data_IF_497362244587
#
_entry.id   IF_497362244587
#
_cell.length_a   1.000
_cell.length_b   1.000
_cell.length_c   1.000
_cell.angle_alpha   90.00
_cell.angle_beta   90.00
_cell.angle_gamma   90.00
#
_symmetry.space_group_name_H-M   'P 1'
#
loop_
_entity.id
_entity.type
_entity.pdbx_description
1 polymer ?
#
# COMPACT_ATOMS: atom_id res chain seq x y z
N UNK A 1 43.31 14.39 17.45
CA UNK A 1 42.63 13.67 18.08
C UNK A 1 41.12 13.96 18.12
N UNK A 2 39.80 14.02 16.62
CA UNK A 2 38.65 14.11 16.70
C UNK A 2 37.51 13.39 17.39
N UNK A 3 36.91 13.82 18.24
CA UNK A 3 35.82 12.84 18.77
C UNK A 3 34.67 13.44 17.79
N UNK A 4 35.00 12.39 16.29
CA UNK A 4 33.65 12.89 16.00
C UNK A 4 32.24 12.32 17.10
N UNK A 5 31.19 13.52 16.98
CA UNK A 5 30.04 12.97 17.96
C UNK A 5 29.24 12.32 17.09
N UNK A 6 29.36 11.33 17.76
CA UNK A 6 28.33 9.84 16.93
C UNK A 6 27.17 10.20 18.07
N UNK A 7 26.30 11.04 17.26
CA UNK A 7 24.77 11.51 17.81
C UNK A 7 24.34 10.15 17.66
N UNK A 8 24.33 9.50 19.22
CA UNK A 8 23.86 7.56 19.35
C UNK A 8 22.01 7.91 19.07
N UNK A 9 21.55 8.02 17.67
CA UNK A 9 20.23 7.59 17.60
C UNK A 9 20.28 6.09 18.31
N UNK A 10 19.14 6.24 19.47
CA UNK A 10 18.79 4.66 20.07
C UNK A 10 17.95 4.34 19.01
N UNK A 11 18.55 2.44 18.50
CA UNK A 11 18.49 1.66 17.63
C UNK A 11 16.79 1.14 18.31
N UNK A 12 16.28 1.43 17.54
CA UNK A 12 14.56 0.70 17.54
C UNK A 12 14.43 -0.60 18.68
N UNK A 13 13.66 -0.79 18.95
CA UNK A 13 13.05 -2.20 19.53
C UNK A 13 13.68 -2.98 18.63
N UNK A 14 13.75 -4.21 19.20
CA UNK A 14 13.94 -5.81 18.42
C UNK A 14 13.08 -5.40 16.96
N UNK A 15 14.23 -5.55 15.55
CA UNK A 15 13.88 -5.52 14.24
C UNK A 15 12.69 -6.82 14.43
N UNK A 16 11.81 -6.68 13.62
CA UNK A 16 10.89 -7.66 12.96
C UNK A 16 11.80 -8.96 12.41
N UNK A 17 11.56 -9.79 12.85
CA UNK A 17 12.40 -10.92 11.77
C UNK A 17 11.80 -10.98 10.53
N UNK A 18 12.84 -11.64 8.97
CA UNK A 18 12.09 -11.71 7.84
C UNK A 18 11.03 -12.18 7.57
N UNK A 19 10.82 -13.61 7.91
CA UNK A 19 9.26 -13.85 9.08
C UNK A 19 7.85 -13.06 9.19
N UNK A 20 8.41 -12.66 9.61
CA UNK A 20 7.43 -11.38 10.48
C UNK A 20 7.19 -10.45 9.31
N UNK A 21 8.36 -10.34 9.17
CA UNK A 21 7.97 -8.60 7.78
C UNK A 21 7.13 -9.27 7.02
N UNK A 22 7.96 -10.53 6.44
CA UNK A 22 7.05 -11.21 5.09
C UNK A 22 5.57 -11.84 5.62
N UNK A 23 5.18 -12.06 6.87
CA UNK A 23 3.52 -12.34 7.32
C UNK A 23 2.68 -10.84 7.19
N UNK A 24 3.91 -9.61 7.57
CA UNK A 24 2.96 -8.35 7.91
C UNK A 24 2.53 -7.88 6.00
N UNK A 25 3.66 -7.88 5.21
CA UNK A 25 3.53 -7.69 4.16
C UNK A 25 2.33 -8.72 3.28
N UNK A 26 1.83 -9.93 3.61
CA UNK A 26 1.00 -10.35 3.16
C UNK A 26 0.15 -10.22 4.17
N UNK A 27 -0.29 -9.90 5.36
CA UNK A 27 -1.11 -9.45 5.96
C UNK A 27 -1.72 -7.76 5.65
N UNK A 28 -1.43 -6.97 5.23
CA UNK A 28 -1.07 -5.84 4.75
C UNK A 28 -1.96 -5.95 3.52
N UNK A 29 -1.34 -6.74 2.75
CA UNK A 29 -2.39 -6.78 1.06
C UNK A 29 -3.85 -6.92 1.21
N UNK A 30 -4.12 -7.70 2.12
CA UNK A 30 -5.63 -8.38 2.38
C UNK A 30 -6.30 -7.37 3.70
N UNK A 31 -6.81 -6.35 2.69
CA UNK A 31 -7.49 -5.10 3.46
C UNK A 31 -8.51 -4.43 2.93
N UNK A 32 -8.64 -3.33 3.22
CA UNK A 32 -10.08 -2.47 2.03
C UNK A 32 -10.14 -2.47 0.94
N UNK A 33 -8.37 -2.70 0.04
CA UNK A 33 -8.57 -2.83 -0.98
C UNK A 33 -9.20 -3.61 -1.78
N UNK A 34 -9.23 -5.06 -1.09
CA UNK A 34 -10.10 -6.26 -1.48
C UNK A 34 -11.49 -6.35 -1.18
N UNK A 35 -12.06 -5.80 -0.03
CA UNK A 35 -12.91 -5.96 0.68
C UNK A 35 -14.70 -5.40 -0.07
N UNK A 36 -13.34 -3.61 0.01
CA UNK A 36 -14.24 -2.34 -0.67
C UNK A 36 -14.12 -2.39 -1.98
N UNK A 37 -12.71 -2.08 -2.19
CA UNK A 37 -12.21 -1.62 -3.78
C UNK A 37 -12.62 -2.59 -4.54
N UNK A 38 -12.89 -4.03 -4.05
CA UNK A 38 -14.11 -4.43 -5.08
C UNK A 38 -15.17 -4.02 -5.88
N UNK A 39 -16.14 -3.73 -4.67
CA UNK A 39 -16.74 -2.85 -5.05
C UNK A 39 -17.25 -1.84 -5.27
N UNK A 40 -16.13 -0.74 -5.32
CA UNK A 40 -16.00 0.16 -6.18
C UNK A 40 -15.17 -0.12 -7.30
N UNK A 41 -14.21 -1.03 -7.53
CA UNK A 41 -14.19 -1.20 -9.00
C UNK A 41 -14.80 -1.89 -9.63
N UNK A 42 -15.87 -2.90 -9.27
CA UNK A 42 -17.12 -2.99 -10.18
C UNK A 42 -17.94 -2.16 -10.68
N UNK A 43 -18.08 -1.21 -9.23
CA UNK A 43 -18.67 0.04 -9.52
C UNK A 43 -18.52 0.79 -10.82
N UNK A 44 -17.25 1.41 -10.82
CA UNK A 44 -16.49 2.14 -11.98
C UNK A 44 -15.98 1.65 -13.11
N UNK A 45 -15.72 0.18 -13.07
CA UNK A 45 -15.52 -0.67 -14.32
C UNK A 45 -16.96 -1.75 -15.22
N UNK A 46 -17.16 -2.14 -14.55
CA UNK A 46 -18.59 -3.16 -14.48
C UNK A 46 -17.33 -4.39 -13.94
N UNK A 47 -18.11 -5.69 -15.20
CA UNK A 47 -17.12 -6.57 -15.11
C UNK A 47 -15.71 -6.71 -15.71
N UNK A 48 -15.23 -5.63 -16.51
CA UNK A 48 -13.86 -5.37 -17.15
C UNK A 48 -13.03 -5.06 -15.75
N UNK A 49 -13.29 -4.65 -14.53
CA UNK A 49 -12.50 -4.99 -13.47
C UNK A 49 -11.47 -6.04 -13.55
N UNK A 50 -11.70 -7.24 -14.12
CA UNK A 50 -10.74 -8.12 -13.82
C UNK A 50 -9.65 -7.95 -15.07
N UNK A 51 -9.47 -6.89 -15.77
CA UNK A 51 -8.72 -6.52 -16.93
C UNK A 51 -7.97 -5.11 -15.75
N UNK A 52 -8.28 -4.36 -15.11
CA UNK A 52 -7.70 -3.51 -14.10
C UNK A 52 -7.15 -4.65 -12.98
N UNK A 53 -7.55 -5.77 -12.94
CA UNK A 53 -6.66 -6.55 -11.60
C UNK A 53 -5.81 -7.09 -12.51
N UNK A 54 -6.30 -7.79 -13.53
CA UNK A 54 -4.66 -8.29 -14.21
C UNK A 54 -3.66 -7.19 -14.58
N UNK A 55 -3.75 -6.23 -15.28
CA UNK A 55 -2.78 -5.61 -15.47
C UNK A 55 -2.25 -4.93 -13.72
N UNK A 56 -2.96 -4.63 -12.75
CA UNK A 56 -2.07 -4.13 -12.13
C UNK A 56 -1.33 -4.83 -11.10
N UNK A 57 -2.18 -6.53 -10.58
CA UNK A 57 -1.32 -7.62 -10.93
C UNK A 57 -0.36 -8.04 -11.49
N UNK A 58 0.20 -7.69 -12.92
CA UNK A 58 0.98 -7.92 -13.98
C UNK A 58 2.01 -7.03 -13.68
N UNK A 59 1.51 -5.74 -13.24
CA UNK A 59 2.56 -4.78 -12.92
C UNK A 59 3.27 -4.98 -11.46
N UNK A 60 2.76 -5.36 -10.66
CA UNK A 60 3.16 -5.14 -9.12
C UNK A 60 4.46 -6.62 -8.87
N UNK A 61 3.75 -7.47 -9.78
CA UNK A 61 4.68 -8.33 -9.72
C UNK A 61 6.49 -8.26 -10.56
N UNK A 62 6.31 -7.25 -11.76
CA UNK A 62 7.11 -6.72 -11.96
C UNK A 62 8.05 -5.60 -10.95
N UNK A 63 7.47 -5.20 -10.36
CA UNK A 63 7.80 -3.69 -8.68
C UNK A 63 8.03 -4.75 -8.16
N UNK A 64 8.00 -6.18 -7.48
CA UNK A 64 8.54 -6.81 -6.54
C UNK A 64 9.59 -7.45 -6.85
N UNK A 65 9.88 -8.03 -8.24
CA UNK A 65 10.99 -8.13 -9.30
C UNK A 65 12.19 -6.94 -8.49
N UNK A 66 12.14 -5.75 -9.33
CA UNK A 66 12.54 -4.37 -9.67
C UNK A 66 13.09 -4.55 -8.01
N UNK A 67 11.94 -4.54 -6.94
CA UNK A 67 12.86 -3.90 -5.55
C UNK A 67 13.45 -5.13 -5.11
N UNK A 68 13.13 -6.51 -5.25
CA UNK A 68 13.77 -7.77 -5.02
C UNK A 68 15.51 -7.52 -5.21
N UNK A 69 15.62 -7.36 -6.84
CA UNK A 69 16.79 -6.66 -6.75
C UNK A 69 17.70 -5.58 -6.26
N UNK A 70 16.94 -4.87 -6.60
CA UNK A 70 17.73 -3.45 -5.73
C UNK A 70 17.88 -3.75 -3.87
N UNK A 71 17.11 -4.45 -3.15
CA UNK A 71 17.11 -4.83 -2.15
C UNK A 71 18.20 -5.97 -2.07
N UNK A 72 18.50 -7.02 -2.80
CA UNK A 72 19.42 -7.68 -2.93
C UNK A 72 21.02 -7.32 -2.97
N UNK A 73 21.02 -6.28 -3.54
CA UNK A 73 21.65 -5.34 -3.81
C UNK A 73 22.07 -4.56 -2.66
N UNK A 74 21.25 -4.00 -2.23
CA UNK A 74 21.91 -3.35 -1.44
C UNK A 74 20.70 -3.20 -0.10
N UNK A 75 20.84 -4.20 0.99
CA UNK A 75 19.63 -4.23 2.01
C UNK A 75 19.44 -2.75 2.71
N UNK A 76 17.99 -2.00 2.76
CA UNK A 76 17.84 -1.12 3.04
C UNK A 76 16.46 -1.10 3.60
N UNK A 77 16.29 -0.15 4.82
CA UNK A 77 14.71 -0.52 5.09
C UNK A 77 14.45 0.92 4.73
N UNK A 78 14.80 1.73 3.37
CA UNK A 78 14.51 3.12 3.20
C UNK A 78 13.54 2.62 2.02
N UNK A 79 13.53 1.34 1.76
CA UNK A 79 13.10 0.63 0.16
C UNK A 79 13.25 1.61 -1.18
N UNK A 80 11.93 2.33 -1.19
CA UNK A 80 11.77 2.86 -2.10
C UNK A 80 12.69 4.32 -2.33
N UNK A 81 12.71 5.05 -1.34
CA UNK A 81 13.60 5.95 -1.17
C UNK A 81 14.69 6.35 -1.02
N UNK A 82 15.08 4.82 -0.68
CA UNK A 82 16.90 4.68 -0.61
C UNK A 82 16.94 5.05 -2.37
N UNK A 83 16.49 3.76 -2.67
CA UNK A 83 16.74 3.36 -4.02
C UNK A 83 16.69 4.76 -4.81
N UNK A 84 15.22 5.03 -4.92
CA UNK A 84 15.65 6.50 -6.06
C UNK A 84 16.53 7.00 -5.35
N UNK A 85 16.91 7.95 -3.98
CA UNK A 85 17.83 8.20 -4.14
C UNK A 85 19.18 8.41 -4.31
N UNK A 86 19.40 6.62 -4.56
CA UNK A 86 21.30 6.22 -5.34
C UNK A 86 20.97 6.34 -6.86
N UNK A 87 19.85 6.24 -7.20
CA UNK A 87 19.79 6.19 -8.54
C UNK A 87 19.65 7.82 -9.19
N UNK A 88 18.58 8.65 -8.71
CA UNK A 88 18.69 10.07 -9.04
C UNK A 88 18.66 10.75 -8.06
N UNK A 89 19.27 11.19 -6.83
CA UNK A 89 19.85 11.69 -5.86
C UNK A 89 19.14 12.24 -4.77
N UNK A 90 19.41 12.79 -3.47
CA UNK A 90 19.06 13.07 -2.37
C UNK A 90 17.39 13.55 -2.08
N UNK A 91 17.12 14.57 -3.11
CA UNK A 91 15.91 15.13 -3.03
C UNK A 91 15.08 14.33 -3.98
N UNK A 92 14.66 13.61 -5.40
CA UNK A 92 14.20 12.66 -5.37
C UNK A 92 14.14 11.38 -4.61
N UNK A 93 14.88 10.87 -3.95
CA UNK A 93 14.81 9.92 -2.55
C UNK A 93 13.78 10.36 -1.99
N UNK A 94 13.96 11.75 -0.99
CA UNK A 94 13.60 12.34 -0.40
C UNK A 94 11.54 12.55 -0.82
N UNK A 95 11.78 13.04 -1.57
CA UNK A 95 10.50 13.36 -2.36
C UNK A 95 9.20 11.97 -2.47
N UNK A 96 9.74 10.98 -3.20
CA UNK A 96 9.31 9.52 -3.05
C UNK A 96 9.04 8.92 -1.63
N UNK A 97 10.12 9.34 -0.62
CA UNK A 97 9.66 9.05 0.81
C UNK A 97 8.71 9.85 1.34
N UNK A 98 8.69 10.95 0.93
CA UNK A 98 7.38 11.51 1.66
C UNK A 98 5.82 11.51 1.36
N UNK A 99 6.53 10.69 -0.32
CA UNK A 99 5.05 10.48 -1.27
C UNK A 99 4.56 8.78 -0.44
N UNK A 100 5.04 8.36 -0.22
CA UNK A 100 5.24 7.28 0.05
C UNK A 100 4.96 7.18 2.57
N UNK A 101 4.99 7.74 2.32
CA UNK A 101 4.77 8.33 4.12
C UNK A 101 3.54 8.93 3.68
N UNK A 102 2.85 10.10 3.35
CA UNK A 102 1.63 10.12 2.73
C UNK A 102 0.85 9.14 2.63
N UNK A 103 0.58 8.36 1.59
CA UNK A 103 0.32 7.18 0.94
C UNK A 103 -0.34 6.12 2.19
N UNK A 104 1.04 5.83 3.46
CA UNK A 104 0.81 5.03 4.23
C UNK A 104 -0.31 5.54 5.08
N UNK A 105 -0.22 6.89 5.37
CA UNK A 105 -1.34 8.10 6.14
C UNK A 105 -2.69 7.89 5.78
N UNK A 106 -2.49 7.97 4.28
CA UNK A 106 -4.06 7.91 3.98
C UNK A 106 -4.48 6.46 3.77
N UNK A 107 -3.59 5.64 3.83
CA UNK A 107 -4.04 3.74 3.90
C UNK A 107 -4.71 3.69 5.12
N UNK A 108 -3.81 3.91 5.96
CA UNK A 108 -5.03 3.97 7.55
C UNK A 108 -5.71 4.31 7.80
N UNK A 109 -6.37 5.63 7.24
CA UNK A 109 -7.30 5.93 7.07
C UNK A 109 -8.87 5.32 6.78
N UNK A 110 -8.43 4.89 5.20
CA UNK A 110 -8.93 4.13 4.25
C UNK A 110 -9.36 3.12 5.35
N UNK A 111 -8.31 2.03 5.80
CA UNK A 111 -8.68 1.00 6.24
C UNK A 111 -9.52 1.12 7.50
N UNK A 112 -9.83 2.66 8.36
CA UNK A 112 -10.49 2.50 9.71
C UNK A 112 -11.58 2.79 9.16
N UNK A 113 -12.14 3.84 8.00
CA UNK A 113 -13.21 4.04 8.10
C UNK A 113 -13.87 2.83 6.74
N UNK A 114 -13.35 1.95 6.33
CA UNK A 114 -13.85 1.12 5.28
C UNK A 114 -13.96 -0.08 6.42
N UNK A 115 -13.28 -0.63 7.67
CA UNK A 115 -13.72 -1.05 8.91
C UNK A 115 -15.06 -0.60 9.83
N UNK A 116 -15.14 0.84 9.52
CA UNK A 116 -16.24 1.32 10.16
C UNK A 116 -17.26 0.81 9.52
N UNK A 117 -17.51 1.41 7.82
CA UNK A 117 -18.67 0.92 7.18
C UNK A 117 -19.03 -0.07 6.86
N UNK A 118 -18.47 -1.40 6.64
CA UNK A 118 -18.47 -2.82 7.14
C UNK A 118 -19.15 -2.82 8.33
N UNK A 119 -18.49 -2.29 9.54
CA UNK A 119 -19.56 -2.63 10.68
C UNK A 119 -20.52 -1.80 10.84
N UNK A 120 -20.93 -0.85 10.25
CA UNK A 120 -22.04 0.09 10.02
C UNK A 120 -22.79 -0.91 9.45
N UNK A 121 -22.85 -2.27 8.67
CA UNK A 121 -23.82 -2.72 7.70
C UNK A 121 -24.85 -3.79 8.76
N UNK A 122 -23.33 -3.89 9.82
CA UNK A 122 -24.12 -5.37 11.00
C UNK A 122 -24.72 -4.23 12.05
N UNK A 123 -24.40 -3.34 12.50
CA UNK A 123 -24.77 -2.32 14.01
C UNK A 123 -25.03 -0.65 13.11
N UNK A 124 -25.88 -0.75 12.64
CA UNK A 124 -26.24 0.67 11.70
C UNK A 124 -27.00 1.88 12.71
N UNK A 125 -26.83 1.35 14.10
CA UNK A 125 -26.84 2.29 15.28
C UNK A 125 -25.81 3.34 15.60
N UNK A 126 -24.47 2.42 15.24
CA UNK A 126 -23.21 3.20 15.16
C UNK A 126 -22.61 4.04 14.30
N UNK A 127 -22.50 5.61 14.45
CA UNK A 127 -22.01 6.44 13.23
C UNK A 127 -20.67 5.89 12.81
N UNK A 128 -20.10 5.84 11.22
CA UNK A 128 -19.03 5.31 10.69
C UNK A 128 -18.02 5.91 11.29
N UNK A 129 -17.96 7.62 11.57
CA UNK A 129 -17.06 8.24 12.10
C UNK A 129 -16.51 7.92 13.45
N UNK A 130 -17.40 7.58 13.97
CA UNK A 130 -17.27 7.27 15.71
C UNK A 130 -16.52 5.98 15.99
N UNK A 131 -17.10 5.19 14.82
CA UNK A 131 -16.05 3.56 15.14
C UNK A 131 -14.48 4.03 14.23
N UNK A 132 -14.51 4.45 13.41
CA UNK A 132 -13.42 4.78 12.60
C UNK A 132 -12.30 5.56 13.81
N UNK A 133 -12.58 6.45 14.39
CA UNK A 133 -11.96 7.24 15.54
C UNK A 133 -11.82 6.32 16.88
N UNK A 134 -12.59 5.28 17.16
CA UNK A 134 -12.28 4.97 17.99
C UNK A 134 -11.29 3.53 17.12
N UNK A 135 -11.02 2.97 16.45
CA UNK A 135 -10.31 2.48 15.68
C UNK A 135 -8.85 2.72 16.17
N UNK A 136 -9.02 4.14 15.33
CA UNK A 136 -6.90 4.75 15.52
C UNK A 136 -7.07 4.52 16.90
N UNK A 137 -7.42 5.14 17.75
CA UNK A 137 -7.34 5.59 19.47
C UNK A 137 -7.06 4.08 19.53
N UNK A 138 -7.65 3.47 19.43
CA UNK A 138 -7.47 1.61 19.88
C UNK A 138 -6.26 1.80 19.41
N UNK A 139 -5.94 1.46 18.13
CA UNK A 139 -4.89 0.62 17.36
C UNK A 139 -3.30 1.42 17.88
N UNK A 140 -3.92 3.12 17.81
CA UNK A 140 -2.56 3.74 18.63
C UNK A 140 -2.27 3.40 19.78
N UNK A 141 -3.14 3.43 20.55
CA UNK A 141 -2.64 2.75 21.75
C UNK A 141 -2.02 1.84 22.03
N UNK A 142 -2.16 0.62 20.90
CA UNK A 142 -1.38 -0.66 20.73
C UNK A 142 -0.11 -0.14 20.16
N UNK A 143 0.30 0.15 19.36
CA UNK A 143 1.40 0.61 18.59
C UNK A 143 2.26 1.63 19.45
N UNK A 144 1.82 1.82 20.63
CA UNK A 144 2.46 2.71 21.72
C UNK A 144 3.15 2.15 22.84
N UNK A 145 2.95 0.53 22.47
CA UNK A 145 3.32 -0.53 23.60
C UNK A 145 4.27 -1.33 23.01
N UNK A 146 4.97 -1.88 24.09
CA UNK A 146 6.32 -2.88 23.03
C UNK A 146 5.83 -3.86 22.21
N UNK A 147 6.12 -4.15 20.84
CA UNK A 147 6.00 -5.16 19.83
C UNK A 147 6.27 -6.18 19.73
N UNK A 148 6.22 -6.92 21.10
CA UNK A 148 7.02 -8.22 21.01
C UNK A 148 6.08 -9.34 20.38
N UNK A 149 4.91 -9.39 20.62
CA UNK A 149 3.50 -10.51 20.40
C UNK A 149 3.30 -9.91 18.98
N UNK A 150 3.84 -8.82 17.93
CA UNK A 150 2.83 -8.01 16.93
C UNK A 150 2.96 -9.45 15.83
N UNK A 151 4.30 -9.65 15.38
CA UNK A 151 4.51 -10.49 14.17
C UNK A 151 3.40 -12.20 14.67
N UNK A 152 3.31 -12.57 15.39
CA UNK A 152 2.19 -14.22 15.89
C UNK A 152 0.70 -13.46 15.78
N UNK A 153 0.42 -12.33 16.08
CA UNK A 153 -1.32 -11.84 15.87
C UNK A 153 -0.99 -11.71 14.59
N UNK A 154 -0.55 -11.01 13.88
CA UNK A 154 -0.54 -10.83 12.29
C UNK A 154 -0.84 -12.34 11.31
N UNK A 155 0.49 -13.19 12.29
CA UNK A 155 0.12 -14.88 11.55
C UNK A 155 -1.34 -15.27 11.41
N UNK A 156 -1.86 -15.21 12.87
CA UNK A 156 -2.80 -15.81 13.30
C UNK A 156 -4.57 -15.07 12.08
N UNK A 157 -4.12 -13.77 12.17
CA UNK A 157 -5.06 -13.21 11.87
C UNK A 157 -5.12 -13.15 10.23
N UNK A 158 -3.61 -13.35 9.08
CA UNK A 158 -3.62 -13.62 7.62
C UNK A 158 -3.83 -15.14 7.48
N UNK A 159 -3.59 -15.82 8.38
CA UNK A 159 -4.29 -17.41 8.04
C UNK A 159 -5.67 -17.63 8.44
N UNK A 160 -6.51 -16.45 8.97
CA UNK A 160 -7.90 -16.96 9.45
C UNK A 160 -8.43 -15.93 7.98
N UNK A 161 -8.07 -14.68 7.38
CA UNK A 161 -8.20 -14.15 6.49
C UNK A 161 -8.52 -14.93 5.44
N UNK A 162 -7.36 -15.78 5.11
CA UNK A 162 -7.40 -16.80 3.66
C UNK A 162 -8.55 -17.82 4.11
N UNK A 163 -8.33 -18.69 5.34
CA UNK A 163 -9.63 -19.27 5.08
C UNK A 163 -10.73 -18.97 4.71
N UNK A 164 -11.25 -17.47 5.56
CA UNK A 164 -12.18 -16.84 4.68
C UNK A 164 -12.74 -16.58 3.42
N UNK A 165 -11.55 -16.26 2.95
CA UNK A 165 -11.88 -16.11 1.58
C UNK A 165 -11.82 -17.14 0.72
N UNK A 166 -11.20 -18.27 0.92
CA UNK A 166 -11.40 -19.53 0.76
C UNK A 166 -12.12 -20.18 0.54
N UNK A 167 -13.23 -20.12 1.79
CA UNK A 167 -14.60 -20.26 1.66
C UNK A 167 -15.28 -19.79 1.45
N UNK A 168 -15.33 -18.28 0.79
CA UNK A 168 -15.94 -17.83 0.01
C UNK A 168 -16.40 -18.10 -1.35
N UNK A 169 -14.96 -17.96 -1.39
CA UNK A 169 -14.62 -18.98 -3.36
C UNK A 169 -15.23 -20.13 -3.40
N UNK A 170 -15.32 -20.93 -2.40
CA UNK A 170 -16.09 -22.30 -2.44
C UNK A 170 -17.81 -22.22 -2.89
N UNK A 171 -18.00 -21.05 -1.47
CA UNK A 171 -19.70 -20.82 -1.81
C UNK A 171 -19.93 -20.43 -3.03
N UNK A 172 -19.29 -19.09 -3.54
CA UNK A 172 -19.40 -17.98 -4.39
C UNK A 172 -19.21 -18.66 -6.11
N UNK A 173 -18.67 -19.57 -6.33
CA UNK A 173 -18.37 -20.97 -7.07
C UNK A 173 -19.89 -21.65 -7.22
N UNK A 174 -19.93 -22.19 -6.20
CA UNK A 174 -21.26 -23.38 -5.63
C UNK A 174 -22.65 -22.73 -6.44
N UNK A 175 -22.96 -21.62 -6.03
CA UNK A 175 -23.63 -20.99 -6.04
C UNK A 175 -23.63 -20.27 -7.80
N UNK A 176 -22.62 -20.20 -8.73
CA UNK A 176 -22.47 -19.65 -9.90
C UNK A 176 -23.08 -21.21 -10.85
N UNK A 177 -22.45 -22.26 -10.30
CA UNK A 177 -22.95 -23.66 -10.66
C UNK A 177 -23.95 -23.90 -10.33
N UNK A 178 -24.99 -23.49 -9.51
CA UNK A 178 -26.20 -23.85 -9.01
C UNK A 178 -26.22 -24.93 -8.36
N UNK A 179 -24.57 -24.58 -7.77
CA UNK A 179 -25.10 -26.00 -6.64
C UNK A 179 -25.48 -26.01 -5.02
N UNK A 180 -26.16 -24.94 -5.04
CA UNK A 180 -26.70 -23.98 -3.48
C UNK A 180 -28.28 -24.84 -3.89
N UNK A 181 -28.59 -25.74 -3.01
CA UNK A 181 -29.98 -26.29 -2.92
C UNK A 181 -30.77 -24.80 -2.78
N UNK A 182 -31.70 -24.98 -3.64
CA UNK A 182 -33.19 -24.08 -3.26
C UNK A 182 -32.45 -22.68 -3.58
N UNK A 183 -31.70 -22.09 -4.14
CA UNK A 183 -31.45 -21.03 -4.45
C UNK A 183 -31.17 -20.56 -6.82
N UNK A 184 -31.47 -19.98 -7.25
CA UNK A 184 -31.22 -19.75 -8.56
C UNK A 184 -29.68 -19.05 -8.86
N UNK A 185 -29.75 -19.70 -9.38
CA UNK A 185 -27.48 -19.36 -9.76
C UNK A 185 -28.17 -18.40 -10.57
N UNK A 186 -27.37 -16.77 -10.53
CA UNK A 186 -26.75 -15.99 -11.32
C UNK A 186 -26.39 -15.86 -12.72
N UNK A 187 -25.84 -17.65 -12.89
CA UNK A 187 -24.85 -17.37 -13.95
C UNK A 187 -23.84 -16.07 -14.43
N UNK A 188 -24.02 -15.71 -15.87
CA UNK A 188 -23.28 -14.63 -16.21
C UNK A 188 -23.87 -13.61 -16.59
N UNK A 189 -25.25 -13.38 -15.71
CA UNK A 189 -26.11 -12.70 -16.80
C UNK A 189 -25.30 -10.98 -16.57
N UNK A 190 -24.75 -10.95 -15.53
CA UNK A 190 -23.65 -9.56 -14.85
C UNK A 190 -22.93 -9.03 -16.12
N UNK A 191 -22.37 -10.41 -16.69
CA UNK A 191 -21.54 -10.46 -17.67
C UNK A 191 -21.95 -9.84 -18.85
N UNK A 192 -22.93 -10.36 -19.14
CA UNK A 192 -23.39 -10.05 -20.95
C UNK A 192 -24.58 -8.94 -20.98
N UNK A 193 -25.09 -8.63 -19.71
CA UNK A 193 -26.22 -7.89 -19.37
C UNK A 193 -26.16 -6.24 -20.24
N UNK A 194 -25.36 -5.49 -19.28
CA UNK A 194 -25.12 -4.24 -19.36
C UNK A 194 -23.57 -4.48 -20.93
N UNK A 195 -23.21 -5.19 -20.72
CA UNK A 195 -22.10 -5.47 -21.56
C UNK A 195 -20.78 -6.04 -20.58
N UNK A 196 -19.64 -6.03 -20.76
CA UNK A 196 -18.51 -6.21 -20.03
C UNK A 196 -17.87 -5.56 -19.53
N UNK A 197 -18.07 -4.23 -20.55
CA UNK A 197 -16.89 -2.90 -19.87
C UNK A 197 -17.69 -1.67 -20.39
N UNK A 198 -19.06 -1.49 -19.62
CA UNK A 198 -20.33 -0.66 -19.81
C UNK A 198 -19.60 0.89 -19.78
N UNK A 199 -18.41 1.56 -18.44
CA UNK A 199 -18.14 2.45 -18.50
C UNK A 199 -16.54 2.80 -19.67
N UNK A 200 -16.23 2.02 -20.36
CA UNK A 200 -15.79 1.66 -21.35
C UNK A 200 -13.88 1.90 -20.72
N UNK A 201 -12.94 2.37 -21.33
CA UNK A 201 -11.93 2.76 -20.85
C UNK A 201 -11.70 3.51 -19.91
N UNK A 202 -12.37 5.05 -20.44
CA UNK A 202 -12.53 5.67 -18.63
C UNK A 202 -12.63 5.13 -17.28
N UNK A 203 -13.57 4.18 -17.43
CA UNK A 203 -14.14 3.20 -16.10
C UNK A 203 -12.59 2.24 -15.78
N UNK A 204 -12.11 1.58 -16.89
CA UNK A 204 -11.55 0.66 -16.61
C UNK A 204 -9.68 1.51 -15.85
N UNK A 205 -9.43 2.52 -16.01
CA UNK A 205 -8.74 3.41 -15.67
C UNK A 205 -8.95 3.92 -14.56
N UNK A 206 -10.33 4.46 -14.11
CA UNK A 206 -10.58 4.51 -12.46
C UNK A 206 -10.41 3.42 -11.71
N UNK A 207 -11.05 2.02 -11.84
CA UNK A 207 -11.03 0.94 -11.40
C UNK A 207 -9.51 0.54 -11.03
N UNK A 208 -8.54 0.90 -12.24
CA UNK A 208 -7.01 0.48 -11.89
C UNK A 208 -6.33 1.74 -10.23
N UNK A 209 -7.11 2.45 -10.62
CA UNK A 209 -6.59 3.01 -8.87
C UNK A 209 -7.05 2.65 -7.88
N UNK A 210 -7.92 2.17 -7.95
CA UNK A 210 -8.56 1.25 -6.48
C UNK A 210 -8.20 0.03 -6.53
N UNK A 211 -7.93 -0.33 -7.74
CA UNK A 211 -7.25 -1.95 -7.71
C UNK A 211 -5.73 -1.83 -7.54
N UNK A 212 -4.84 -0.61 -7.40
CA UNK A 212 -3.64 -0.34 -7.43
C UNK A 212 -3.35 -0.53 -5.73
N UNK A 213 -4.38 0.12 -4.81
CA UNK A 213 -4.58 0.08 -3.26
C UNK A 213 -4.53 -1.04 -3.28
N UNK A 214 -5.31 -2.21 -3.63
CA UNK A 214 -5.47 -3.71 -3.36
C UNK A 214 -4.49 -4.25 -3.40
N UNK A 215 -2.97 -4.16 -3.75
CA UNK A 215 -2.24 -4.58 -4.51
C UNK A 215 -1.04 -3.83 -3.86
N UNK A 216 -1.71 -2.62 -3.11
CA UNK A 216 -0.05 -1.61 -2.62
C UNK A 216 0.03 -2.56 -1.29
N UNK A 217 1.59 -2.30 -1.00
CA UNK A 217 2.14 -3.37 0.41
C UNK A 217 2.67 -4.30 -0.39
N UNK A 218 1.90 -5.14 -1.29
CA UNK A 218 2.60 -6.31 -1.38
C UNK A 218 4.49 -6.64 -1.83
N UNK A 219 5.16 -5.48 -1.79
CA UNK A 219 6.06 -5.34 -2.41
C UNK A 219 7.17 -5.44 -1.30
N UNK A 220 6.03 -5.46 -0.17
CA UNK A 220 7.67 -5.55 1.20
C UNK A 220 7.93 -6.48 1.31
N UNK A 221 6.86 -7.40 0.74
CA UNK A 221 7.31 -8.84 0.58
C UNK A 221 8.54 -8.85 0.02
N UNK A 222 9.00 -8.49 -0.84
CA UNK A 222 10.31 -9.35 -1.56
C UNK A 222 11.48 -8.20 -1.32
N UNK A 223 11.05 -6.80 0.06
CA UNK A 223 12.03 -6.62 0.58
C UNK A 223 13.07 -7.10 1.80
N UNK A 224 11.72 -7.50 2.44
CA UNK A 224 12.00 -8.67 3.01
C UNK A 224 12.51 -10.20 2.96
N UNK A 225 12.62 -10.61 1.65
CA UNK A 225 12.64 -11.80 1.45
C UNK A 225 14.57 -11.79 1.11
N UNK A 226 14.69 -10.36 0.45
CA UNK A 226 15.87 -9.97 0.11
C UNK A 226 17.02 -10.13 1.07
N UNK A 227 16.47 -10.15 2.33
CA UNK A 227 17.52 -9.34 3.36
C UNK A 227 17.37 -10.93 3.75
N UNK A 228 17.22 -12.33 3.36
CA UNK A 228 17.94 -13.35 3.51
C UNK A 228 19.05 -14.13 3.06
N UNK A 229 19.56 -15.04 3.64
CA UNK A 229 21.06 -15.41 3.36
C UNK A 229 20.97 -15.97 1.88
N UNK A 230 19.84 -16.18 1.12
CA UNK A 230 19.56 -16.47 -0.23
C UNK A 230 18.75 -15.91 -0.46
N UNK A 231 18.79 -14.78 -1.29
CA UNK A 231 17.99 -13.83 -1.92
C UNK A 231 16.95 -14.37 -3.19
N UNK A 232 17.91 -14.49 -4.10
CA UNK A 232 17.11 -14.97 -4.99
C UNK A 232 16.04 -16.21 -4.99
N UNK A 233 16.56 -16.84 -4.18
CA UNK A 233 15.63 -17.94 -4.26
C UNK A 233 14.18 -17.01 -2.94
N UNK A 234 14.29 -16.64 -2.00
CA UNK A 234 13.39 -16.05 -1.09
C UNK A 234 12.72 -15.84 -2.21
N UNK A 235 12.96 -14.27 -2.97
CA UNK A 235 12.57 -13.70 -3.93
C UNK A 235 11.44 -14.24 -4.88
N UNK A 236 12.29 -15.10 -5.59
CA UNK A 236 10.88 -16.27 -6.41
C UNK A 236 10.06 -16.66 -5.62
N UNK A 237 10.61 -17.19 -4.62
CA UNK A 237 9.00 -17.87 -3.64
C UNK A 237 8.05 -16.55 -3.14
N UNK A 238 8.26 -15.84 -2.58
CA UNK A 238 7.86 -14.97 -2.60
C UNK A 238 6.68 -14.04 -3.42
N UNK A 239 7.51 -13.43 -4.79
CA UNK A 239 6.60 -13.24 -5.77
C UNK A 239 5.65 -14.62 -6.29
N UNK A 240 6.57 -15.71 -6.60
CA UNK A 240 5.22 -17.18 -6.70
C UNK A 240 3.74 -17.05 -5.68
N UNK A 241 4.08 -16.90 -4.64
CA UNK A 241 3.32 -17.15 -3.71
C UNK A 241 2.23 -15.75 -3.63
N UNK A 242 2.48 -14.50 -3.87
CA UNK A 242 1.79 -12.89 -3.91
C UNK A 242 1.15 -13.91 -5.73
N UNK A 243 2.21 -14.19 -6.87
CA UNK A 243 1.05 -14.63 -8.29
C UNK A 243 -0.39 -14.86 -7.97
N UNK A 244 -0.18 -16.50 -7.01
CA UNK A 244 -0.80 -17.34 -6.69
C UNK A 244 -2.00 -16.81 -5.60
N UNK A 245 -1.90 -15.78 -5.22
CA UNK A 245 -2.62 -15.27 -4.07
C UNK A 245 -3.77 -14.03 -5.00
N UNK A 246 -3.06 -13.50 -5.81
CA UNK A 246 -3.48 -12.60 -6.93
C UNK A 246 -4.34 -13.69 -7.55
N UNK A 247 -4.30 -14.11 -8.32
CA UNK A 247 -4.68 -15.16 -8.95
C UNK A 247 -6.15 -15.93 -8.44
N UNK A 248 -6.00 -16.27 -7.44
CA UNK A 248 -6.66 -17.19 -6.55
C UNK A 248 -7.84 -16.23 -6.01
N UNK A 249 -7.27 -14.99 -5.03
CA UNK A 249 -7.84 -15.14 -4.04
C UNK A 249 -8.86 -13.42 -4.64
N UNK A 250 -7.88 -12.89 -5.75
CA UNK A 250 -8.38 -11.18 -5.76
C UNK A 250 -9.37 -11.54 -7.32
N UNK A 251 -8.16 -12.53 -8.55
CA UNK A 251 -9.08 -12.69 -9.81
C UNK A 251 -10.91 -13.78 -9.38
N UNK A 252 -10.31 -14.71 -8.59
CA UNK A 252 -11.42 -15.45 -8.22
C UNK A 252 -12.45 -14.87 -7.34
N UNK A 253 -12.28 -13.73 -6.28
CA UNK A 253 -13.35 -13.42 -5.90
C UNK A 253 -14.12 -12.26 -6.26
N UNK A 254 -13.26 -11.11 -7.23
CA UNK A 254 -13.69 -10.35 -7.76
C UNK A 254 -14.73 -11.13 -9.29
N UNK A 255 -14.27 -12.31 -10.00
CA UNK A 255 -15.03 -12.90 -11.30
C UNK A 255 -16.14 -13.30 -10.21
N UNK A 256 -16.69 -13.53 -9.10
CA UNK A 256 -17.50 -14.14 -8.36
C UNK A 256 -18.60 -12.88 -8.35
N UNK A 257 -17.87 -11.76 -7.51
CA UNK A 257 -18.67 -10.94 -7.17
C UNK A 257 -19.33 -10.08 -8.22
N UNK A 258 -18.46 -9.73 -9.26
CA UNK A 258 -18.87 -9.39 -10.80
C UNK A 258 -20.25 -10.41 -11.26
N UNK A 259 -20.16 -11.64 -11.34
CA UNK A 259 -20.71 -12.61 -11.82
C UNK A 259 -22.23 -12.37 -11.04
N UNK A 260 -22.29 -12.27 -9.80
CA UNK A 260 -23.60 -12.37 -8.78
C UNK A 260 -23.98 -10.97 -8.31
N UNK A 261 -23.27 -10.24 -8.16
CA UNK A 261 -23.95 -8.31 -7.31
C UNK A 261 -24.07 -7.64 -8.75
N UNK A 262 -25.49 -7.41 -9.11
CA UNK A 262 -25.12 -6.26 -10.16
C UNK A 262 -24.23 -4.73 -10.06
N UNK A 263 -23.85 -4.34 -11.39
CA UNK A 263 -23.42 -2.51 -11.08
C UNK A 263 -24.79 -1.85 -10.85
N UNK A 264 -24.23 -0.84 -9.87
CA UNK A 264 -25.35 0.33 -9.31
C UNK A 264 -26.28 -0.35 -8.00
N UNK A 265 -26.03 -1.38 -7.81
CA UNK A 265 -26.36 -2.20 -6.69
C UNK A 265 -26.23 -2.13 -5.13
N UNK A 266 -26.76 -1.46 -3.93
CA UNK A 266 -26.51 -1.41 -2.85
C UNK A 266 -25.23 -2.61 -2.60
N UNK A 267 -25.33 -3.56 -2.68
CA UNK A 267 -24.56 -4.86 -2.39
C UNK A 267 -23.41 -4.46 -2.80
N UNK A 268 -22.64 -3.51 -3.44
CA UNK A 268 -21.33 -3.59 -3.56
C UNK A 268 -20.39 -2.56 -2.15
N UNK A 269 -21.49 -2.55 -1.45
CA UNK A 269 -20.97 -1.45 -0.85
C UNK A 269 -20.26 -2.70 0.29
N UNK A 270 -20.66 -3.85 1.05
CA UNK A 270 -20.41 -5.00 1.26
C UNK A 270 -20.24 -6.27 0.46
N UNK A 271 -19.28 -6.06 -0.76
CA UNK A 271 -19.80 -7.01 -1.63
C UNK A 271 -19.56 -8.55 -1.25
N UNK A 272 -18.56 -9.11 -0.67
CA UNK A 272 -18.20 -10.12 0.43
C UNK A 272 -20.01 -10.48 0.44
N UNK A 273 -20.46 -10.06 1.46
CA UNK A 273 -21.62 -10.21 2.32
C UNK A 273 -22.77 -10.47 1.36
N UNK A 274 -22.74 -9.40 0.31
CA UNK A 274 -23.80 -9.68 -0.98
C UNK A 274 -24.11 -10.85 -1.35
N UNK A 275 -22.73 -11.57 -1.80
CA UNK A 275 -22.81 -13.07 -2.17
C UNK A 275 -23.01 -13.85 -1.95
N UNK A 276 -23.06 -14.03 -0.28
CA UNK A 276 -23.01 -15.29 0.76
C UNK A 276 -24.87 -14.63 1.01
N UNK A 277 -25.20 -13.80 1.18
CA UNK A 277 -26.38 -13.05 0.90
C UNK A 277 -27.49 -13.81 -0.27
N UNK A 278 -26.98 -13.52 -1.77
CA UNK A 278 -27.65 -13.87 -2.67
C UNK A 278 -27.48 -15.89 -2.28
N UNK A 279 -26.28 -16.25 -2.42
CA UNK A 279 -26.45 -17.71 -1.70
C UNK A 279 -27.38 -18.18 -0.56
N UNK A 280 -28.10 -17.24 0.04
CA UNK A 280 -29.03 -17.61 1.64
C UNK A 280 -28.74 -18.44 2.27
N UNK A 281 -26.97 -18.02 2.50
CA UNK A 281 -26.84 -18.77 3.69
C UNK A 281 -27.19 -18.10 5.27
N UNK A 282 -27.58 -18.34 5.95
CA UNK A 282 -27.99 -17.41 7.40
C UNK A 282 -26.69 -16.98 8.04
N UNK A 283 -26.58 -16.25 8.57
CA UNK A 283 -25.21 -15.85 9.24
C UNK A 283 -23.75 -15.71 8.18
N UNK A 284 -23.74 -16.43 7.07
CA UNK A 284 -22.90 -16.25 6.47
C UNK A 284 -21.97 -14.73 6.46
N UNK A 285 -23.27 -13.97 5.75
CA UNK A 285 -23.12 -12.60 5.63
C UNK A 285 -22.25 -11.88 6.44
N UNK A 286 -23.31 -11.76 7.95
CA UNK A 286 -22.24 -11.35 9.09
C UNK A 286 -20.73 -12.02 9.43
N UNK A 287 -20.76 -12.90 9.26
CA UNK A 287 -19.74 -13.77 9.45
C UNK A 287 -18.09 -13.29 8.77
N UNK A 288 -18.35 -13.31 7.13
CA UNK A 288 -17.50 -12.33 5.70
C UNK A 288 -17.79 -10.91 6.77
N UNK A 289 -18.07 -10.00 6.89
CA UNK A 289 -18.14 -8.75 7.39
C UNK A 289 -17.40 -8.88 8.58
N UNK A 290 -17.52 -9.60 9.45
CA UNK A 290 -16.70 -9.22 10.99
C UNK A 290 -14.95 -9.81 10.72
N UNK A 291 -14.76 -10.72 9.41
CA UNK A 291 -13.89 -11.20 9.15
C UNK A 291 -13.01 -9.92 8.25
N UNK A 292 -13.74 -9.24 7.55
CA UNK A 292 -12.85 -8.53 6.58
C UNK A 292 -12.85 -7.43 7.39
N UNK A 293 -13.78 -6.72 8.75
CA UNK A 293 -13.31 -5.47 9.77
C UNK A 293 -12.19 -6.12 10.27
N UNK A 294 -12.21 -7.43 10.73
CA UNK A 294 -10.56 -7.60 11.19
C UNK A 294 -9.52 -7.35 10.77
N UNK A 295 -9.76 -8.17 9.21
CA UNK A 295 -8.40 -8.01 8.41
C UNK A 295 -8.25 -6.47 7.61
N UNK A 296 -9.03 -5.43 7.85
CA UNK A 296 -8.79 -3.75 7.39
C UNK A 296 -8.26 -3.59 9.14
N UNK A 297 -8.58 -3.61 9.87
CA UNK A 297 -7.97 -3.14 11.30
C UNK A 297 -6.49 -3.86 11.53
N UNK A 298 -6.15 -5.33 10.98
CA UNK A 298 -4.59 -5.70 10.92
C UNK A 298 -4.04 -5.18 9.50
N UNK A 299 -4.18 -4.57 8.98
CA UNK A 299 -4.06 -4.22 7.73
C UNK A 299 -4.08 -2.52 8.43
N UNK A 300 -4.72 -1.58 8.97
CA UNK A 300 -4.30 -0.84 9.41
C UNK A 300 -3.03 -0.20 10.58
N UNK A 301 -3.30 -1.88 11.40
CA UNK A 301 -2.00 -2.03 12.13
C UNK A 301 -1.06 -1.47 11.79
N UNK A 302 -0.53 -2.44 10.62
CA UNK A 302 0.57 -2.63 9.69
C UNK A 302 0.78 -1.28 9.01
N UNK A 303 0.04 -0.65 8.89
CA UNK A 303 0.18 0.42 8.15
C UNK A 303 0.70 1.78 8.49
N UNK A 304 0.35 1.39 9.98
CA UNK A 304 0.67 2.14 11.38
C UNK A 304 1.70 2.26 11.51
N UNK A 305 2.40 1.45 11.37
CA UNK A 305 3.65 0.69 11.98
C UNK A 305 4.81 0.74 10.71
N UNK A 306 4.53 0.90 9.55
CA UNK A 306 5.27 1.39 8.59
C UNK A 306 5.56 2.54 8.31
N UNK A 307 4.61 3.58 8.49
CA UNK A 307 4.31 5.26 8.26
C UNK A 307 5.59 5.46 9.56
N UNK A 308 5.28 5.39 10.83
CA UNK A 308 5.91 5.79 11.91
C UNK A 308 7.32 5.15 11.52
N UNK A 309 7.44 4.65 11.10
CA UNK A 309 9.27 3.99 10.85
C UNK A 309 9.65 4.67 9.04
N UNK A 310 8.69 5.06 8.19
CA UNK A 310 8.96 5.70 7.29
C UNK A 310 9.51 7.36 7.59
N UNK A 311 8.50 8.12 8.48
CA UNK A 311 8.40 9.42 8.82
C UNK A 311 10.02 9.20 10.37
N UNK A 312 10.32 8.22 10.55
CA UNK A 312 11.44 7.92 11.64
C UNK A 312 12.89 8.09 10.49
N UNK A 313 12.67 7.03 9.45
CA UNK A 313 13.91 6.90 8.32
C UNK A 313 14.13 8.52 8.18
N UNK A 314 12.94 9.07 7.49
CA UNK A 314 13.28 10.28 6.89
C UNK A 314 13.68 11.32 8.07
N UNK A 315 13.56 11.13 9.28
CA UNK A 315 14.31 12.30 9.95
C UNK A 315 15.72 11.91 10.18
N UNK A 316 16.02 10.72 10.51
CA UNK A 316 17.26 10.21 10.29
C UNK A 316 18.13 10.59 9.73
N UNK A 317 17.76 10.67 8.23
CA UNK A 317 18.36 10.84 7.24
C UNK A 317 18.59 12.61 7.14
N UNK A 318 18.00 13.41 7.98
CA UNK A 318 17.60 14.93 7.83
C UNK A 318 16.88 15.86 6.85
N UNK A 319 15.91 14.41 5.97
CA UNK A 319 14.74 14.94 4.97
C UNK A 319 13.65 14.79 5.60
N UNK A 320 13.41 14.87 7.34
CA UNK A 320 12.23 15.47 7.93
C UNK A 320 13.00 16.21 9.13
N UNK A 321 11.90 16.81 10.11
CA UNK A 321 12.09 17.03 11.26
C UNK A 321 12.92 16.20 12.30
N UNK A 322 13.89 17.22 13.02
CA UNK A 322 14.44 16.23 14.38
C UNK A 322 13.67 15.21 15.21
N UNK A 323 12.62 16.34 15.31
CA UNK A 323 11.84 15.54 16.63
C UNK A 323 10.92 14.63 15.82
N UNK A 324 10.81 14.04 14.39
CA UNK A 324 10.47 12.60 14.18
C UNK A 324 11.12 11.96 14.38
N UNK A 325 12.67 12.08 14.87
CA UNK A 325 13.57 10.86 15.16
C UNK A 325 13.87 10.28 16.98
N UNK A 326 13.02 10.87 17.35
CA UNK A 326 13.34 11.22 18.61
C UNK A 326 12.09 9.65 19.43
N UNK A 327 12.83 8.81 20.39
CA UNK A 327 12.24 7.70 20.23
C UNK A 327 12.07 7.19 21.92
N UNK A 328 11.06 7.13 22.44
CA UNK A 328 10.62 6.69 23.82
C UNK A 328 11.87 5.45 24.40
N UNK A 329 11.77 5.53 25.69
CA UNK A 329 12.02 4.22 26.88
C UNK A 329 11.68 2.98 26.09
N UNK A 330 10.70 2.73 25.42
CA UNK A 330 10.14 1.76 24.94
C UNK A 330 10.69 1.16 23.50
N UNK A 331 11.86 2.35 23.23
CA UNK A 331 12.35 1.85 21.86
C UNK A 331 11.18 2.48 20.79
N UNK A 332 10.08 3.15 20.75
CA UNK A 332 9.47 3.04 20.35
C UNK A 332 9.12 5.08 19.19
N UNK A 333 9.36 5.29 18.10
CA UNK A 333 8.99 6.66 17.49
C UNK A 333 8.00 7.40 17.85
N UNK A 334 7.27 7.69 19.37
CA UNK A 334 6.01 7.99 19.58
C UNK A 334 5.25 9.40 18.38
N UNK A 335 6.83 10.68 18.49
CA UNK A 335 6.36 11.45 17.69
C UNK A 335 5.55 11.43 16.44
N UNK A 336 6.31 10.23 15.58
CA UNK A 336 5.97 9.86 14.22
C UNK A 336 5.41 9.17 14.14
N UNK A 337 4.22 8.13 15.22
CA UNK A 337 3.06 7.57 15.59
C UNK A 337 2.16 8.56 15.44
N UNK A 338 2.42 8.91 16.16
CA UNK A 338 1.37 10.67 17.16
C UNK A 338 1.12 11.70 15.26
N UNK A 339 1.98 11.71 14.73
CA UNK A 339 1.95 12.41 13.64
C UNK A 339 1.44 11.53 12.25
N UNK A 340 1.46 10.10 12.45
CA UNK A 340 0.84 9.28 11.53
C UNK A 340 -0.46 9.21 11.67
N UNK A 341 -1.05 9.34 12.75
CA UNK A 341 -2.54 9.21 13.32
C UNK A 341 -3.16 10.69 13.54
N UNK A 342 -2.60 11.55 13.19
CA UNK A 342 -3.08 12.91 13.28
C UNK A 342 -4.30 13.45 11.76
N UNK A 343 -3.31 12.55 10.19
CA UNK A 343 -4.44 12.85 9.16
C UNK A 343 -5.63 11.91 9.21
N UNK A 344 -5.22 10.85 10.17
CA UNK A 344 -6.39 9.97 10.24
C UNK A 344 -7.63 10.30 10.89
N UNK A 345 -7.01 11.38 12.32
CA UNK A 345 -8.53 12.18 12.89
C UNK A 345 -8.56 13.03 12.11
N UNK A 346 -8.17 13.97 11.54
CA UNK A 346 -8.99 14.88 10.15
C UNK A 346 -9.76 14.02 9.36
N UNK A 347 -9.27 12.92 8.57
CA UNK A 347 -10.08 12.02 7.76
C UNK A 347 -11.81 11.84 8.46
N UNK A 348 -11.48 11.38 9.77
CA UNK A 348 -12.77 11.39 11.03
C UNK A 348 -13.72 12.43 10.77
N UNK A 349 -12.78 13.47 10.91
CA UNK A 349 -13.57 15.08 10.94
C UNK A 349 -14.43 15.17 9.91
N UNK A 350 -13.26 14.89 8.21
CA UNK A 350 -13.90 15.16 6.80
C UNK A 350 -15.36 13.70 6.79
N UNK A 351 -14.76 12.75 7.52
CA UNK A 351 -16.66 11.64 7.35
C UNK A 351 -17.42 11.78 8.19
N UNK A 352 -17.39 13.23 9.23
CA UNK A 352 -18.47 13.20 10.11
C UNK A 352 -19.33 14.35 9.09
N UNK A 353 -18.50 15.46 7.53
CA UNK A 353 -18.79 16.91 7.61
C UNK A 353 -19.73 15.58 6.02
N UNK A 354 -18.63 15.00 5.59
CA UNK A 354 -18.95 14.40 3.76
C UNK A 354 -18.69 12.59 3.70
N UNK A 355 -19.81 11.88 4.31
CA UNK A 355 -19.80 10.72 4.96
C UNK A 355 -19.84 9.70 3.34
N UNK A 356 -20.68 10.58 2.46
CA UNK A 356 -20.22 9.03 0.85
C UNK A 356 -19.25 9.63 0.35
N UNK A 357 -18.28 10.37 0.61
CA UNK A 357 -17.65 10.61 -0.53
C UNK A 357 -15.95 10.26 0.14
N UNK A 358 -15.56 10.55 1.22
CA UNK A 358 -14.14 10.68 1.51
C UNK A 358 -13.58 9.32 1.58
N UNK A 359 -14.08 7.88 1.86
CA UNK A 359 -13.49 6.92 1.76
C UNK A 359 -12.92 6.73 -0.05
N UNK A 360 -14.09 6.78 -1.19
CA UNK A 360 -13.67 6.52 -2.19
C UNK A 360 -12.07 7.47 -2.92
N UNK A 361 -12.50 9.02 -2.60
CA UNK A 361 -11.22 10.29 -2.28
C UNK A 361 -10.21 8.97 -1.61
N UNK A 362 -10.14 8.51 -0.46
CA UNK A 362 -8.77 8.08 -0.07
C UNK A 362 -8.58 6.96 -0.83
N UNK A 363 -9.47 6.11 -1.33
CA UNK A 363 -8.89 4.90 -2.29
C UNK A 363 -7.93 5.04 -3.58
N UNK A 364 -8.54 6.29 -4.22
CA UNK A 364 -8.09 6.88 -5.29
C UNK A 364 -6.94 7.59 -4.79
N UNK A 365 -6.75 8.57 -4.02
CA UNK A 365 -5.40 9.34 -3.22
C UNK A 365 -4.35 8.04 -2.91
N UNK A 366 -4.71 6.97 -2.79
CA UNK A 366 -3.27 5.83 -2.53
C UNK A 366 -3.61 5.01 -3.40
N UNK A 367 -4.57 4.46 -4.59
CA UNK A 367 -4.07 4.11 -5.73
C UNK A 367 -3.18 4.98 -6.52
N UNK A 368 -3.49 6.21 -7.00
CA UNK A 368 -2.59 6.95 -7.83
C UNK A 368 -1.18 7.75 -7.30
N UNK A 369 -1.06 7.15 -5.96
CA UNK A 369 0.12 7.90 -5.29
C UNK A 369 1.15 6.48 -5.43
N UNK A 370 0.02 5.44 -5.19
CA UNK A 370 1.12 3.52 -5.67
C UNK A 370 1.95 3.50 -6.48
N UNK A 371 1.10 3.76 -7.97
CA UNK A 371 1.65 3.81 -9.04
C UNK A 371 2.66 4.73 -9.40
N UNK A 372 2.50 6.13 -8.83
CA UNK A 372 3.78 6.71 -8.74
C UNK A 372 5.13 6.22 -8.07
N UNK A 373 4.64 6.03 -6.84
CA UNK A 373 5.40 5.28 -5.89
C UNK A 373 6.51 4.33 -6.54
N UNK A 374 5.60 3.27 -7.74
CA UNK A 374 6.00 2.02 -8.57
C UNK A 374 6.66 2.26 -9.84
N UNK A 375 6.41 3.41 -10.48
CA UNK A 375 6.61 3.85 -11.43
C UNK A 375 8.40 4.56 -10.58
N UNK A 376 8.68 5.39 -10.18
CA UNK A 376 9.85 5.19 -9.51
C UNK A 376 10.97 4.13 -8.88
N UNK A 377 10.40 2.85 -8.55
CA UNK A 377 11.06 1.72 -8.22
C UNK A 377 11.33 1.19 -9.61
N UNK A 378 10.26 1.14 -10.75
CA UNK A 378 11.07 0.50 -11.92
C UNK A 378 12.02 1.76 -12.32
N UNK A 379 11.92 3.10 -12.61
CA UNK A 379 12.94 3.83 -12.76
C UNK A 379 14.25 3.51 -11.98
N UNK A 380 13.86 3.49 -10.95
CA UNK A 380 15.35 3.43 -10.14
C UNK A 380 16.20 1.87 -10.41
N UNK A 381 15.41 1.31 -10.37
CA UNK A 381 15.63 -0.30 -11.32
C UNK A 381 16.51 -0.47 -12.18
N UNK A 382 16.07 0.34 -13.20
CA UNK A 382 16.19 0.63 -14.51
C UNK A 382 17.77 1.09 -14.43
N UNK A 383 18.04 2.52 -13.87
CA UNK A 383 18.75 3.44 -13.67
C UNK A 383 19.75 2.11 -13.13
N UNK A 384 19.76 1.71 -12.18
CA UNK A 384 20.81 1.35 -10.84
C UNK A 384 21.73 -0.16 -11.84
N UNK A 385 20.51 -0.98 -12.45
CA UNK A 385 20.47 -2.09 -13.11
C UNK A 385 21.71 -1.91 -14.21
N UNK A 386 21.37 -1.24 -14.88
CA UNK A 386 22.43 -0.33 -16.01
C UNK A 386 23.67 0.46 -15.44
N UNK A 387 23.50 0.68 -14.34
CA UNK A 387 25.07 1.46 -14.07
C UNK A 387 25.99 -0.07 -13.27
N UNK A 388 24.89 -0.71 -12.79
CA UNK A 388 25.65 -2.14 -12.25
C UNK A 388 26.36 -2.81 -13.53
N UNK A 389 25.59 -3.15 -14.85
CA UNK A 389 26.40 -3.89 -15.83
C UNK A 389 27.05 -2.85 -16.51
N UNK A 390 27.43 -1.65 -16.75
CA UNK A 390 28.34 -0.91 -16.97
C UNK A 390 29.74 -0.93 -16.00
N UNK A 391 29.35 -0.74 -14.36
CA UNK A 391 30.62 -0.99 -14.04
C UNK A 391 31.48 -2.67 -13.49
N UNK A 392 30.08 -3.59 -14.45
CA UNK A 392 30.98 -4.90 -13.90
C UNK A 392 30.43 -5.47 -12.61
N UNK A 393 29.63 -4.74 -12.11
CA UNK A 393 29.40 -5.02 -10.88
C UNK A 393 28.36 -6.35 -11.15
N UNK A 394 28.41 -7.13 -9.96
CA UNK A 394 27.50 -8.57 -9.66
C UNK A 394 26.41 -8.10 -9.05
N UNK A 395 25.52 -8.91 -9.13
CA UNK A 395 24.29 -8.13 -8.72
C UNK A 395 23.94 -10.00 -7.44
N UNK A 396 23.51 -9.91 -6.43
CA UNK A 396 22.99 -11.24 -5.85
C UNK A 396 22.07 -11.72 -6.30
N UNK A 397 20.80 -11.14 -6.96
CA UNK A 397 19.81 -11.43 -7.64
C UNK A 397 19.57 -10.34 -8.61
N UNK A 398 19.24 -10.75 -9.97
CA UNK A 398 18.95 -10.34 -11.32
C UNK A 398 17.30 -10.22 -11.41
N UNK A 399 16.59 -9.34 -11.77
CA UNK A 399 15.50 -9.18 -12.50
C UNK A 399 15.19 -9.80 -13.58
N UNK A 400 14.22 -11.50 -13.98
CA UNK A 400 14.42 -12.10 -14.99
C UNK A 400 14.06 -10.94 -16.37
N UNK A 401 14.48 -11.10 -17.72
CA UNK A 401 14.27 -10.68 -18.84
C UNK A 401 14.41 -9.24 -18.40
N UNK A 402 15.63 -8.63 -17.80
CA UNK A 402 16.10 -7.20 -17.87
C UNK A 402 16.54 -6.95 -19.32
N UNK A 403 16.26 -6.20 -19.91
CA UNK A 403 15.75 -4.91 -20.03
C UNK A 403 13.76 -5.02 -20.20
N UNK A 404 13.82 -5.45 -20.76
CA UNK A 404 12.50 -5.92 -21.47
C UNK A 404 11.18 -6.22 -20.30
N UNK A 405 11.43 -7.15 -19.34
CA UNK A 405 10.61 -7.24 -18.54
C UNK A 405 9.75 -5.43 -17.57
N UNK A 406 11.43 -4.75 -17.29
CA UNK A 406 11.17 -3.26 -16.30
C UNK A 406 10.81 -2.75 -17.46
N UNK A 407 11.09 -2.24 -18.64
CA UNK A 407 10.24 -1.49 -19.87
C UNK A 407 8.72 -1.75 -20.23
N UNK A 408 8.60 -2.71 -20.00
CA UNK A 408 6.73 -3.66 -20.31
C UNK A 408 6.14 -3.02 -18.89
N UNK A 409 6.66 -2.82 -17.25
CA UNK A 409 6.27 -2.16 -16.56
C UNK A 409 6.52 -0.50 -16.82
N UNK A 410 7.57 -0.21 -17.44
CA UNK A 410 6.81 1.26 -17.21
C UNK A 410 5.90 1.86 -18.22
N UNK A 411 5.90 1.12 -19.41
CA UNK A 411 4.78 1.13 -20.69
C UNK A 411 3.23 0.85 -20.04
N UNK A 412 2.75 0.10 -19.05
CA UNK A 412 1.88 -0.29 -18.35
C UNK A 412 1.64 0.74 -17.87
N UNK A 413 2.66 1.64 -16.85
CA UNK A 413 2.24 2.59 -16.31
C UNK A 413 2.11 3.91 -17.21
N UNK A 414 2.82 3.95 -18.20
CA UNK A 414 2.87 5.11 -19.16
C UNK A 414 1.34 4.90 -19.39
N UNK A 415 0.84 3.89 -20.20
CA UNK A 415 -0.97 3.96 -20.71
C UNK A 415 -1.92 3.61 -19.43
N UNK A 416 -1.15 3.43 -18.39
CA UNK A 416 -2.66 3.70 -17.24
C UNK A 416 -2.48 5.21 -17.07
N UNK A 417 -1.40 5.63 -16.65
CA UNK A 417 -1.43 7.40 -16.58
C UNK A 417 -1.85 8.24 -18.21
N UNK A 418 -1.90 7.64 -19.29
CA UNK A 418 -2.53 8.08 -20.70
C UNK A 418 -3.97 7.79 -20.42
N UNK A 419 -4.43 6.64 -19.97
CA UNK A 419 -6.19 6.68 -20.05
C UNK A 419 -6.55 7.01 -19.12
N UNK A 420 -6.03 7.36 -17.85
CA UNK A 420 -6.59 8.57 -16.37
C UNK A 420 -6.24 9.85 -16.70
N UNK A 421 -5.53 10.42 -17.70
CA UNK A 421 -5.66 11.75 -18.14
C UNK A 421 -6.50 11.73 -19.04
N UNK A 422 -7.13 10.72 -19.94
CA UNK A 422 -8.19 11.08 -21.10
C UNK A 422 -9.70 10.99 -20.00
N UNK A 423 -9.57 10.54 -19.05
CA UNK A 423 -10.86 10.31 -18.61
C UNK A 423 -11.18 11.01 -17.55
N UNK A 424 -12.42 12.15 -18.16
CA UNK A 424 -13.00 12.83 -16.78
C UNK A 424 -13.28 12.61 -15.59
N UNK A 425 -13.33 11.32 -14.64
CA UNK A 425 -13.13 11.10 -13.57
C UNK A 425 -11.72 11.14 -12.88
N UNK A 426 -11.29 10.59 -13.76
CA UNK A 426 -9.72 10.19 -13.14
C UNK A 426 -8.82 11.10 -13.31
N UNK A 427 -9.23 12.00 -14.29
CA UNK A 427 -8.16 13.48 -14.67
C UNK A 427 -7.72 14.35 -13.37
N UNK A 428 -8.67 14.76 -12.38
CA UNK A 428 -8.41 15.52 -11.38
C UNK A 428 -7.49 15.19 -10.32
N UNK A 429 -8.03 13.60 -10.53
CA UNK A 429 -7.18 13.05 -9.32
C UNK A 429 -5.62 12.71 -9.50
N UNK A 430 -5.13 12.74 -10.71
CA UNK A 430 -4.30 12.64 -11.43
C UNK A 430 -3.05 14.02 -11.20
N UNK A 431 -4.00 15.28 -11.77
CA UNK A 431 -3.68 16.23 -11.63
C UNK A 431 -3.17 16.50 -10.17
N UNK A 432 -4.15 16.54 -9.20
CA UNK A 432 -3.97 16.24 -7.58
C UNK A 432 -2.66 15.60 -7.16
N UNK A 433 -2.52 14.62 -7.91
CA UNK A 433 -1.40 13.39 -7.14
C UNK A 433 -0.06 14.39 -8.02
N UNK A 434 -0.01 14.75 -9.02
CA UNK A 434 1.30 15.59 -9.67
C UNK A 434 1.37 16.89 -8.85
N UNK A 435 0.49 17.22 -8.91
CA UNK A 435 0.55 18.60 -7.98
C UNK A 435 1.38 18.32 -6.54
N UNK A 436 0.88 17.86 -6.07
CA UNK A 436 1.11 17.08 -4.85
C UNK A 436 2.78 16.51 -4.57
N UNK A 437 3.10 15.73 -5.24
CA UNK A 437 4.82 15.64 -6.07
C UNK A 437 5.55 16.55 -6.11
N UNK A 438 4.98 17.83 -7.26
CA UNK A 438 5.82 18.50 -7.31
C UNK A 438 5.84 19.31 -6.08
N UNK A 439 4.69 19.51 -5.45
CA UNK A 439 5.15 20.48 -4.01
C UNK A 439 6.25 19.77 -3.37
N UNK A 440 6.19 18.71 -2.85
CA UNK A 440 6.86 17.87 -2.11
C UNK A 440 7.84 18.06 -3.01
N UNK A 441 8.43 17.42 -3.74
CA UNK A 441 9.96 17.92 -4.71
C UNK A 441 10.61 19.93 -4.69
N UNK A 442 9.83 20.42 -4.51
CA UNK A 442 10.09 22.00 -4.15
C UNK A 442 10.64 22.06 -2.68
N UNK A 443 9.37 21.23 -1.74
CA UNK A 443 10.00 21.63 -0.30
C UNK A 443 11.00 20.40 0.14
N UNK A 444 11.18 19.30 -0.66
CA UNK A 444 12.65 18.55 -0.47
C UNK A 444 13.96 19.23 -1.13
N UNK A 445 13.97 20.01 -2.59
CA UNK A 445 14.74 20.45 -2.66
C UNK A 445 14.92 21.97 -2.12
N UNK A 446 14.06 22.80 -1.51
CA UNK A 446 14.50 23.87 -0.63
C UNK A 446 15.22 23.88 0.33
N UNK A 447 14.50 22.44 1.48
CA UNK A 447 15.21 21.78 2.39
C UNK A 447 16.97 21.50 2.02
N UNK A 448 17.13 20.81 1.08
CA UNK A 448 18.50 20.06 0.70
C UNK A 448 19.08 21.56 0.46
N UNK A 449 18.57 22.64 -0.51
CA UNK A 449 19.65 23.85 -0.59
C UNK A 449 19.63 24.30 0.54
N UNK A 450 18.89 24.68 1.61
CA UNK A 450 19.32 25.38 3.20
C UNK A 450 20.20 24.68 3.91
N UNK A 451 20.23 23.29 3.90
CA UNK A 451 20.92 22.24 4.53
C UNK A 451 22.94 22.38 4.05
N UNK A 452 22.72 22.45 2.35
CA UNK A 452 23.99 22.74 2.01
C UNK A 452 24.70 23.87 2.25
N UNK A 453 23.65 25.02 1.94
CA UNK A 453 24.10 26.61 2.63
C UNK A 453 24.60 26.57 3.91
N UNK A 454 24.19 25.96 5.08
CA UNK A 454 24.07 25.61 6.09
C UNK A 454 25.45 24.83 6.98
N UNK A 455 25.68 23.90 6.07
CA UNK A 455 26.86 22.93 6.09
C UNK A 455 28.52 24.02 5.46
N UNK A 456 27.84 24.53 4.33
CA UNK A 456 28.93 25.82 4.11
C UNK A 456 29.59 26.53 4.89
N UNK A 457 28.54 27.70 6.02
CA UNK A 457 28.67 28.28 6.62
C UNK A 457 29.44 28.32 8.03
N UNK A 458 28.99 26.73 8.39
CA UNK A 458 29.73 25.78 9.01
C UNK A 458 30.83 25.90 9.29
N UNK A 459 31.39 25.06 8.31
CA UNK A 459 32.73 24.82 7.66
C UNK A 459 33.76 26.17 7.75
N UNK A 460 33.07 26.86 7.13
CA UNK A 460 34.18 28.21 7.11
C UNK A 460 34.23 29.03 8.60
N UNK A 461 32.92 28.53 9.41
CA UNK A 461 33.30 29.39 10.61
C UNK A 461 34.31 28.57 11.63
N UNK A 462 34.54 26.87 11.33
CA UNK A 462 35.96 26.24 11.86
C UNK A 462 36.98 26.29 10.99
N UNK A 463 36.74 26.48 9.72
CA UNK A 463 38.08 26.82 9.19
C UNK A 463 38.64 28.22 9.71
N UNK A 464 38.11 29.27 9.60
CA UNK A 464 38.84 30.73 10.35
C UNK A 464 38.62 30.85 12.37
N UNK A 465 38.63 29.69 12.43
CA UNK A 465 38.81 29.28 14.14
C UNK A 465 40.09 28.58 13.88
N UNK A 466 40.48 27.85 13.09
CA UNK A 466 41.37 27.46 13.12
C UNK A 466 42.82 27.78 12.93
N UNK A 467 42.67 28.75 11.51
CA UNK A 467 43.70 30.18 11.70
C UNK A 467 43.81 31.12 12.48
N UNK A 468 42.85 31.01 13.53
CA UNK A 468 42.90 32.27 14.93
C UNK A 468 43.52 31.80 15.73
N UNK A 469 43.77 30.43 15.86
CA UNK A 469 44.69 29.37 16.86
C UNK A 469 46.09 28.88 16.58
N UNK A 470 46.76 29.24 15.04
CA UNK A 470 47.66 29.12 15.12
C UNK A 470 48.16 30.68 15.06
#
# INVERSE_FOLDING_TARGET
>A
MEQQTKTSARPLGAALKPRQLTMMGLGSAIGAGLFIGSGAGIQAAGPAVLISYLVAGTLIILVMWALGEMAAANPDSGAFSVYTAKAYGPVAGATVGWLWWLQLVVVIAAEALGAAGLLATIFPALPVWLMAFVFIVVLTAVNLTSVKNFGEFEFWFALFKVAAIVGFLLVGFALLFGLVPGVQSPGMANFTGAGFAPSGFGGIATALFVVAFAFGGTEIVSVAAAETAEPACSVKKAVRTVLWRILVFYIGAIFVIAAVVPVGSAGLKSPFAAVLDAAGMPGAATAITLVAVAALLSALNANLYGASRMAFSLAERGEAPRWLASVSKARVPVVAVLASVAFGVVTVVLELMFPEMVLGVLLNIVGSTCLLVWTSALLAQLALRLRADREGTELPLRMPGFPWLTSLGLVILAAIFTVGFIGEDSRPQLLSTFALVAVLTVGCWVNHRSRKVSAAVGSSKEAKQSVLID
#
